data_IF_363607865506
#
_entry.id   IF_363607865506
#
_cell.length_a   1.000
_cell.length_b   1.000
_cell.length_c   1.000
_cell.angle_alpha   90.00
_cell.angle_beta   90.00
_cell.angle_gamma   90.00
#
_symmetry.space_group_name_H-M   'P 1'
#
loop_
_entity.id
_entity.type
_entity.pdbx_description
1 polymer ?
#
# COMPACT_ATOMS: atom_id res chain seq x y z
N UNK A 1 41.65 -17.06 11.80
CA UNK A 1 40.54 -16.09 13.46
C UNK A 1 40.25 -14.87 12.96
N UNK A 2 40.33 -14.16 11.76
CA UNK A 2 39.74 -12.96 11.15
C UNK A 2 38.09 -13.38 10.55
N UNK A 3 37.83 -14.68 10.45
CA UNK A 3 36.32 -15.22 9.87
C UNK A 3 35.40 -15.39 10.83
N UNK A 4 35.85 -15.58 12.08
CA UNK A 4 34.53 -15.63 13.09
C UNK A 4 34.57 -14.18 13.50
N UNK A 5 35.20 -13.72 13.39
CA UNK A 5 35.25 -11.80 14.13
C UNK A 5 34.24 -11.11 12.94
N UNK A 6 34.23 -11.49 11.68
CA UNK A 6 33.68 -10.94 10.29
C UNK A 6 32.30 -11.44 11.05
N UNK A 7 32.21 -12.72 10.86
CA UNK A 7 30.73 -13.87 10.93
C UNK A 7 29.84 -13.21 12.08
N UNK A 8 30.54 -12.84 13.60
CA UNK A 8 29.82 -11.83 15.01
C UNK A 8 29.42 -10.61 14.20
N UNK A 9 30.23 -10.11 13.64
CA UNK A 9 30.12 -8.76 13.24
C UNK A 9 28.79 -8.69 11.95
N UNK A 10 28.96 -9.70 11.51
CA UNK A 10 27.65 -9.49 10.40
C UNK A 10 26.31 -9.80 11.04
N UNK A 11 26.03 -10.78 12.16
CA UNK A 11 25.30 -10.77 12.72
C UNK A 11 25.00 -9.89 14.28
N UNK A 12 25.34 -8.82 14.22
CA UNK A 12 25.56 -8.19 15.20
C UNK A 12 24.85 -6.68 14.32
N UNK A 13 25.53 -6.72 13.45
CA UNK A 13 24.63 -5.22 12.51
C UNK A 13 23.74 -5.62 11.84
N UNK A 14 23.11 -7.10 11.34
CA UNK A 14 21.92 -7.45 11.10
C UNK A 14 20.62 -7.29 11.86
N UNK A 15 20.89 -8.04 13.50
CA UNK A 15 19.88 -7.87 14.26
C UNK A 15 20.12 -6.22 14.92
N UNK A 16 20.79 -5.64 15.15
CA UNK A 16 21.06 -3.89 15.46
C UNK A 16 20.14 -3.58 14.06
N UNK A 17 20.28 -3.30 12.91
CA UNK A 17 19.23 -2.93 12.21
C UNK A 17 17.95 -3.48 12.22
N UNK A 18 17.65 -4.99 12.25
CA UNK A 18 16.13 -5.65 12.97
C UNK A 18 15.87 -4.94 14.34
N UNK A 19 16.72 -4.65 15.09
CA UNK A 19 15.96 -4.18 16.60
C UNK A 19 15.54 -2.30 16.24
N UNK A 20 16.18 -1.50 15.21
CA UNK A 20 15.84 -0.60 14.77
C UNK A 20 15.02 -0.13 14.47
N UNK A 21 14.55 -1.34 13.58
CA UNK A 21 13.32 -1.54 12.66
C UNK A 21 11.88 -1.91 13.71
N UNK A 22 12.28 -2.60 15.06
CA UNK A 22 11.13 -2.76 15.96
C UNK A 22 10.94 -1.40 16.78
N UNK A 23 11.88 -1.19 17.07
CA UNK A 23 11.99 0.30 17.95
C UNK A 23 11.14 1.27 17.07
N UNK A 24 11.21 1.61 15.16
CA UNK A 24 10.39 2.57 14.73
C UNK A 24 9.10 2.00 14.76
N UNK A 25 8.47 0.52 14.94
CA UNK A 25 7.02 -0.20 14.73
C UNK A 25 6.50 0.58 15.90
N UNK A 26 7.26 0.49 17.08
CA UNK A 26 7.10 0.81 18.23
C UNK A 26 6.55 2.02 18.76
N UNK A 27 7.72 3.09 18.42
CA UNK A 27 7.46 4.09 17.88
C UNK A 27 6.53 4.97 17.17
N UNK A 28 5.68 4.55 16.49
CA UNK A 28 4.71 4.30 15.21
C UNK A 28 3.67 3.43 15.61
N UNK A 29 3.36 2.82 16.76
CA UNK A 29 2.19 1.96 16.48
C UNK A 29 1.09 2.74 16.58
N UNK A 30 0.65 4.22 17.26
CA UNK A 30 -0.33 4.49 17.04
C UNK A 30 -0.39 6.10 15.98
N UNK A 31 0.17 5.79 15.21
CA UNK A 31 0.48 7.11 13.96
C UNK A 31 -0.44 6.20 12.69
N UNK A 32 -1.62 6.77 12.52
CA UNK A 32 -2.29 6.75 11.29
C UNK A 32 -1.87 6.62 9.69
N UNK A 33 -2.18 5.21 9.43
CA UNK A 33 -1.39 5.24 7.83
C UNK A 33 -0.21 4.49 8.03
N UNK A 34 0.58 4.13 9.46
CA UNK A 34 1.63 3.50 9.64
C UNK A 34 1.08 2.01 9.48
N UNK A 35 1.95 1.48 8.18
CA UNK A 35 2.40 -0.18 8.38
C UNK A 35 3.77 -0.63 8.73
N UNK A 36 3.06 -1.84 10.44
CA UNK A 36 4.78 -2.71 10.66
C UNK A 36 5.50 -2.84 9.81
N UNK A 37 6.61 -2.89 9.76
CA UNK A 37 7.68 -3.01 8.91
C UNK A 37 8.82 -4.51 9.63
N UNK A 38 8.72 -5.60 9.23
CA UNK A 38 9.89 -6.44 9.05
C UNK A 38 10.90 -6.36 8.66
N UNK A 39 12.50 -6.72 8.74
CA UNK A 39 13.36 -7.04 8.44
C UNK A 39 13.68 -8.48 8.20
N UNK A 40 13.79 -8.20 6.83
CA UNK A 40 14.69 -9.29 5.49
C UNK A 40 15.80 -9.90 5.79
N UNK A 41 16.55 -10.82 6.48
CA UNK A 41 17.14 -11.69 6.66
C UNK A 41 17.47 -12.80 5.57
N UNK A 42 19.08 -12.53 5.29
CA UNK A 42 19.44 -13.71 4.21
C UNK A 42 20.98 -14.57 5.11
N UNK A 43 21.23 -15.59 4.70
CA UNK A 43 22.61 -16.15 4.67
C UNK A 43 23.02 -15.32 3.55
N UNK A 44 24.54 -14.93 3.87
CA UNK A 44 25.14 -15.25 3.12
C UNK A 44 26.12 -16.36 2.49
N UNK A 45 25.50 -17.12 1.59
CA UNK A 45 25.87 -18.08 1.18
C UNK A 45 27.51 -17.57 0.62
N UNK A 46 28.16 -18.16 0.79
CA UNK A 46 29.74 -17.84 0.12
C UNK A 46 29.95 -18.05 -1.35
N UNK A 47 30.29 -17.35 -1.97
CA UNK A 47 30.31 -17.60 -3.65
C UNK A 47 31.48 -18.54 -3.74
N UNK A 48 31.41 -19.10 -3.18
CA UNK A 48 32.80 -20.55 -3.62
C UNK A 48 32.01 -20.93 -5.16
N UNK A 49 33.31 -20.61 -6.19
CA UNK A 49 33.00 -21.80 -7.02
C UNK A 49 32.81 -22.81 -6.99
N UNK A 50 32.07 -23.59 -8.02
CA UNK A 50 30.99 -24.74 -8.03
C UNK A 50 32.03 -26.12 -7.94
N UNK A 51 32.46 -26.15 -6.74
CA UNK A 51 32.45 -27.60 -6.40
C UNK A 51 31.68 -28.73 -5.59
N UNK A 52 31.81 -29.67 -6.33
CA UNK A 52 30.97 -30.53 -5.55
C UNK A 52 30.86 -30.60 -4.63
N UNK A 53 31.75 -30.48 -3.61
CA UNK A 53 32.19 -30.72 -1.97
C UNK A 53 32.21 -29.42 -1.15
N UNK A 54 30.75 -29.11 -0.78
CA UNK A 54 30.73 -28.19 -0.44
C UNK A 54 31.03 -28.40 0.98
N UNK A 55 32.29 -27.83 1.52
CA UNK A 55 32.96 -28.19 2.99
C UNK A 55 32.03 -27.72 3.61
N UNK A 56 31.33 -28.93 4.90
CA UNK A 56 30.61 -28.49 5.66
C UNK A 56 31.05 -27.70 6.41
N UNK A 57 30.95 -26.18 7.17
CA UNK A 57 31.25 -25.18 8.01
C UNK A 57 32.32 -23.90 7.88
N UNK A 58 31.53 -23.30 6.48
CA UNK A 58 31.69 -21.55 6.01
C UNK A 58 31.12 -21.31 6.14
N UNK A 59 30.23 -20.84 7.48
CA UNK A 59 29.16 -19.81 7.74
C UNK A 59 30.10 -18.56 7.20
N UNK A 60 29.02 -18.38 6.52
CA UNK A 60 29.24 -16.95 5.56
C UNK A 60 28.81 -15.70 6.31
N UNK A 61 27.80 -15.80 7.47
CA UNK A 61 27.16 -14.65 8.19
C UNK A 61 25.91 -14.69 7.35
N UNK A 62 25.24 -13.27 8.16
CA UNK A 62 23.67 -12.88 7.95
C UNK A 62 23.96 -11.78 7.34
N UNK A 63 22.87 -10.96 5.99
CA UNK A 63 22.78 -10.11 5.96
C UNK A 63 21.44 -9.54 6.21
N UNK A 64 21.04 -7.99 5.69
CA UNK A 64 19.63 -7.88 5.73
C UNK A 64 19.37 -7.33 4.24
N UNK A 65 18.66 -7.81 3.84
CA UNK A 65 18.25 -7.58 2.35
C UNK A 65 17.09 -6.71 1.95
N UNK A 66 16.44 -6.53 3.08
CA UNK A 66 15.29 -5.00 2.87
C UNK A 66 14.58 -4.98 4.24
N UNK A 67 13.47 -4.53 3.96
CA UNK A 67 12.14 -4.27 4.73
C UNK A 67 11.72 -4.60 4.10
N UNK A 68 10.30 -5.29 4.19
CA UNK A 68 9.06 -5.75 3.90
C UNK A 68 8.16 -4.75 4.94
N UNK A 69 6.76 -4.18 4.10
CA UNK A 69 5.62 -3.48 4.63
C UNK A 69 4.94 -4.50 4.48
N UNK A 70 4.27 -5.10 5.78
CA UNK A 70 3.05 -5.76 6.19
C UNK A 70 1.79 -5.22 5.82
N UNK A 71 1.26 -5.08 4.69
CA UNK A 71 0.39 -4.69 4.36
C UNK A 71 -0.69 -5.32 4.02
N UNK A 72 -1.98 -5.48 4.67
CA UNK A 72 -2.94 -6.37 4.42
C UNK A 72 -3.32 -5.35 2.70
N UNK A 73 -3.34 -6.62 1.86
CA UNK A 73 -3.95 -6.17 0.14
C UNK A 73 -4.95 -6.10 0.04
N UNK A 74 -5.96 -6.55 0.59
CA UNK A 74 -7.30 -6.70 0.95
C UNK A 74 -8.06 -5.50 1.56
N UNK A 75 -7.69 -4.98 2.79
CA UNK A 75 -7.98 -3.69 3.34
C UNK A 75 -7.71 -2.56 2.27
N UNK A 76 -6.22 -3.06 1.52
CA UNK A 76 -5.56 -1.50 0.43
C UNK A 76 -6.56 -1.42 -0.42
N UNK A 77 -7.02 -2.43 -0.94
CA UNK A 77 -8.12 -2.97 -2.38
C UNK A 77 -9.26 -2.16 -1.97
N UNK A 78 -10.06 -2.75 -0.42
CA UNK A 78 -10.74 -2.12 0.04
C UNK A 78 -11.33 -0.61 0.17
N UNK A 79 -10.01 0.01 0.55
CA UNK A 79 -10.25 1.19 0.37
C UNK A 79 -9.96 2.26 -0.43
N UNK A 80 -9.65 1.57 -1.69
CA UNK A 80 -9.20 1.95 -3.34
C UNK A 80 -10.52 1.75 -3.70
N UNK A 81 -11.36 0.72 -3.15
CA UNK A 81 -12.88 0.52 -4.44
C UNK A 81 -13.75 1.43 -3.41
N UNK A 82 -13.80 1.35 -2.29
CA UNK A 82 -14.86 2.41 -1.32
C UNK A 82 -14.63 4.12 -1.97
N UNK A 83 -13.16 4.53 -1.58
CA UNK A 83 -12.79 5.67 -2.47
C UNK A 83 -12.78 5.92 -3.74
N UNK A 84 -12.92 5.07 -4.61
CA UNK A 84 -13.55 5.36 -6.65
C UNK A 84 -15.30 5.31 -6.16
N UNK A 85 -15.81 4.13 -5.55
CA UNK A 85 -16.89 4.51 -5.47
C UNK A 85 -17.92 5.91 -4.87
N UNK A 86 -17.05 6.19 -3.63
CA UNK A 86 -17.32 7.60 -3.24
C UNK A 86 -17.14 8.89 -4.07
N UNK A 87 -15.83 8.86 -4.65
CA UNK A 87 -15.46 10.01 -6.40
C UNK A 87 -16.54 9.63 -7.51
N UNK A 88 -16.95 8.48 -7.61
CA UNK A 88 -17.77 8.30 -8.94
C UNK A 88 -18.89 8.56 -7.99
N UNK A 89 -19.73 8.60 -7.66
CA UNK A 89 -20.68 8.76 -6.44
C UNK A 89 -21.03 10.69 -6.31
N UNK A 90 -20.11 10.81 -6.08
CA UNK A 90 -19.94 12.64 -5.86
C UNK A 90 -20.03 13.51 -7.28
N UNK A 91 -19.14 12.82 -8.32
CA UNK A 91 -19.28 13.38 -9.48
C UNK A 91 -20.63 13.23 -10.41
N UNK A 92 -21.00 12.26 -9.97
CA UNK A 92 -22.53 12.06 -10.46
C UNK A 92 -23.65 12.86 -10.41
N UNK A 93 -23.46 13.28 -8.82
CA UNK A 93 -24.21 14.24 -8.10
C UNK A 93 -24.63 15.35 -8.79
N UNK A 94 -23.98 16.22 -9.36
CA UNK A 94 -24.08 17.84 -10.07
C UNK A 94 -24.71 17.59 -11.07
N UNK A 95 -24.92 16.44 -11.81
CA UNK A 95 -25.67 15.95 -13.02
C UNK A 95 -26.88 15.42 -12.88
N UNK A 96 -26.85 14.70 -11.46
CA UNK A 96 -28.54 14.42 -11.61
C UNK A 96 -29.24 15.50 -11.01
N UNK A 97 -28.13 16.74 -10.23
CA UNK A 97 -29.18 17.98 -9.75
C UNK A 97 -29.55 19.26 -10.86
N UNK A 98 -28.82 18.84 -11.97
CA UNK A 98 -29.02 19.60 -13.52
C UNK A 98 -30.31 19.11 -13.42
N UNK A 99 -29.94 18.00 -14.29
CA UNK A 99 -31.25 17.06 -14.78
C UNK A 99 -32.53 17.22 -13.89
N UNK A 100 -32.72 17.08 -12.83
CA UNK A 100 -33.81 17.50 -12.25
C UNK A 100 -34.50 19.15 -11.81
N UNK A 101 -33.29 20.00 -12.02
CA UNK A 101 -33.73 21.13 -12.35
C UNK A 101 -34.28 21.59 -13.50
N UNK A 102 -33.96 20.49 -14.90
CA UNK A 102 -34.05 21.14 -16.26
C UNK A 102 -35.45 20.08 -16.28
N UNK A 103 -35.82 19.41 -15.63
CA UNK A 103 -37.19 18.74 -15.45
C UNK A 103 -38.25 19.26 -15.10
N UNK A 104 -38.03 20.11 -13.64
CA UNK A 104 -38.84 21.19 -12.94
C UNK A 104 -39.17 22.06 -13.71
N UNK A 105 -38.34 22.44 -14.50
CA UNK A 105 -38.53 24.07 -15.37
C UNK A 105 -39.42 23.17 -16.94
N UNK A 106 -38.98 22.25 -17.04
CA UNK A 106 -40.42 22.14 -18.23
C UNK A 106 -41.43 21.92 -17.87
N UNK A 107 -41.53 21.17 -16.95
CA UNK A 107 -43.02 20.60 -16.28
C UNK A 107 -43.69 21.55 -15.84
N UNK A 108 -43.40 23.04 -15.70
CA UNK A 108 -43.77 24.34 -15.41
C UNK A 108 -44.29 25.20 -16.53
N UNK A 109 -43.76 24.80 -18.06
CA UNK A 109 -44.31 25.46 -19.40
C UNK A 109 -45.40 26.14 -19.36
N UNK A 110 -45.82 26.96 -19.52
CA UNK A 110 -47.55 27.32 -19.40
C UNK A 110 -47.92 26.70 -21.05
N UNK A 111 -49.20 25.34 -20.79
CA UNK A 111 -49.31 25.57 -22.06
C UNK A 111 -50.06 26.68 -23.08
N UNK A 112 -49.48 27.02 -24.16
CA UNK A 112 -49.97 28.28 -24.47
C UNK A 112 -51.73 27.12 -25.19
N UNK A 113 -52.60 27.89 -24.79
CA UNK A 113 -54.06 27.45 -25.23
C UNK A 113 -54.22 28.33 -26.23
N UNK A 114 -54.14 27.57 -27.66
CA UNK A 114 -53.39 27.75 -28.81
C UNK A 114 -55.28 28.39 -29.15
N UNK A 115 -55.42 29.68 -29.25
CA UNK A 115 -56.66 30.77 -29.42
C UNK A 115 -57.27 30.09 -30.28
N UNK A 116 -57.90 29.47 -30.80
CA UNK A 116 -58.84 29.56 -32.40
C UNK A 116 -59.39 30.73 -32.68
N UNK A 117 -58.77 31.50 -33.32
CA UNK A 117 -59.42 32.37 -34.02
C UNK A 117 -60.94 32.22 -34.76
N UNK A 118 -61.76 32.93 -34.59
CA UNK A 118 -62.81 32.94 -35.22
C UNK A 118 -62.74 33.61 -36.71
N UNK A 119 -63.14 33.32 -37.49
CA UNK A 119 -63.82 34.17 -38.76
C UNK A 119 -64.93 34.14 -38.64
#
# INVERSE_FOLDING_TARGET
MTDLLTLGASGLRAYGRALAGVGDNIANAQTPGYARRTTRLEELSGTGEMTLYRAAGQASGVRVTGMNRLTDQWLVEGSRTASADAGQTTARLPWLTATEAGLAQGGNAPLHRRRRGDA
#
